data_IF_982121981933
#
_entry.id   IF_982121981933
#
_cell.length_a   1.000
_cell.length_b   1.000
_cell.length_c   1.000
_cell.angle_alpha   90.00
_cell.angle_beta   90.00
_cell.angle_gamma   90.00
#
_symmetry.space_group_name_H-M   'P 1'
#
loop_
_entity.id
_entity.type
_entity.pdbx_description
1 polymer ?
#
# COMPACT_ATOMS: atom_id res chain seq x y z
N UNK A 1 8.58 24.94 -1.73
CA UNK A 1 8.12 24.30 -0.76
C UNK A 1 6.49 23.93 -1.67
N UNK A 2 6.77 22.57 -2.52
CA UNK A 2 5.67 22.34 -2.86
C UNK A 2 4.52 21.56 -1.87
N UNK A 3 2.81 22.05 -1.86
CA UNK A 3 2.05 21.74 -1.40
C UNK A 3 1.98 20.13 -0.96
N UNK A 4 2.36 20.35 0.43
CA UNK A 4 2.82 18.79 1.13
C UNK A 4 1.06 18.29 1.55
N UNK A 5 0.01 19.21 0.53
CA UNK A 5 -1.55 18.40 1.57
C UNK A 5 -1.83 17.54 0.83
N UNK A 6 -1.03 16.50 -0.23
CA UNK A 6 -1.62 15.55 -1.40
C UNK A 6 -1.96 14.29 -0.38
N UNK A 7 -3.19 13.60 -0.81
CA UNK A 7 -3.27 12.47 0.32
C UNK A 7 -2.68 11.38 -0.19
N UNK A 8 -1.64 10.70 -0.11
CA UNK A 8 -1.11 9.43 -0.92
C UNK A 8 -1.99 7.93 -1.02
N UNK A 9 -2.17 8.06 0.92
CA UNK A 9 -2.93 6.74 1.15
C UNK A 9 -4.28 6.94 1.64
N UNK A 10 -5.36 6.43 1.34
CA UNK A 10 -6.83 6.79 2.27
C UNK A 10 -7.20 5.40 2.32
N UNK A 11 -7.25 4.95 3.49
CA UNK A 11 -8.07 3.46 4.43
C UNK A 11 -9.26 4.03 4.45
N UNK A 12 -10.66 3.42 4.05
CA UNK A 12 -12.27 4.45 4.40
C UNK A 12 -12.71 3.08 4.89
N UNK A 13 -13.27 3.11 6.09
CA UNK A 13 -14.64 1.96 6.67
C UNK A 13 -13.25 0.26 6.56
N UNK A 14 -12.17 0.30 6.88
CA UNK A 14 -11.89 -0.72 6.73
C UNK A 14 -12.16 -1.89 7.97
N UNK A 15 -12.40 -3.28 7.42
CA UNK A 15 -12.88 -4.31 8.26
C UNK A 15 -11.58 -5.45 7.47
N UNK A 16 -11.77 -5.92 8.80
CA UNK A 16 -10.66 -7.14 8.47
C UNK A 16 -10.86 -8.57 9.76
N UNK A 17 -12.14 -9.08 9.44
CA UNK A 17 -12.51 -10.47 10.03
C UNK A 17 -12.32 -11.51 9.57
N UNK A 18 -11.72 -12.46 10.96
CA UNK A 18 -11.10 -13.69 10.42
C UNK A 18 -12.39 -14.87 11.13
N UNK A 19 -12.71 -15.44 10.41
CA UNK A 19 -13.62 -16.65 10.93
C UNK A 19 -12.97 -17.90 12.09
N UNK A 20 -13.39 -18.29 12.99
CA UNK A 20 -12.42 -18.94 13.97
C UNK A 20 -13.34 -20.15 14.26
N UNK A 21 -14.33 -20.28 13.10
CA UNK A 21 -14.92 -21.63 13.60
C UNK A 21 -16.34 -21.25 14.69
N UNK A 22 -17.27 -22.03 14.37
CA UNK A 22 -18.63 -22.37 15.23
C UNK A 22 -19.34 -20.90 15.33
N UNK A 23 -19.18 -20.32 14.08
CA UNK A 23 -20.20 -18.96 13.92
C UNK A 23 -19.07 -17.88 14.37
N UNK A 24 -18.01 -18.00 15.11
CA UNK A 24 -17.46 -17.22 16.02
C UNK A 24 -17.00 -16.25 15.03
N UNK A 25 -16.62 -15.30 14.95
CA UNK A 25 -15.95 -14.07 13.70
C UNK A 25 -14.81 -13.05 14.62
N UNK A 26 -13.84 -13.28 14.92
CA UNK A 26 -12.69 -12.40 15.44
C UNK A 26 -12.72 -11.06 14.05
N UNK A 27 -13.08 -9.98 14.75
CA UNK A 27 -13.13 -8.90 13.87
C UNK A 27 -11.49 -7.75 14.70
N UNK A 28 -10.17 -8.60 13.95
CA UNK A 28 -9.10 -8.15 14.05
C UNK A 28 -9.26 -6.53 13.87
N UNK A 29 -9.55 -5.96 12.34
CA UNK A 29 -9.81 -4.56 12.44
C UNK A 29 -11.65 -4.16 12.16
N UNK A 30 -12.39 -3.09 12.56
CA UNK A 30 -13.62 -2.80 12.55
C UNK A 30 -13.88 -1.31 12.74
N UNK A 31 -13.99 -1.25 11.13
CA UNK A 31 -14.45 0.63 10.70
C UNK A 31 -13.21 1.29 11.15
N UNK A 32 -12.35 1.06 10.85
CA UNK A 32 -11.04 1.76 10.53
C UNK A 32 -10.72 2.92 9.71
N UNK A 33 -11.40 4.12 9.76
CA UNK A 33 -10.65 5.32 8.91
C UNK A 33 -9.52 6.34 9.11
N UNK A 34 -8.89 6.23 7.84
CA UNK A 34 -7.13 7.71 7.95
C UNK A 34 -7.18 7.70 6.72
N UNK A 35 -5.75 8.72 6.65
CA UNK A 35 -5.71 9.11 5.57
C UNK A 35 -3.71 9.26 5.80
N UNK A 36 -3.12 9.64 4.86
CA UNK A 36 -1.66 9.73 5.22
C UNK A 36 -1.07 10.78 3.86
N UNK A 37 -0.64 11.97 4.24
CA UNK A 37 -0.52 12.74 3.27
C UNK A 37 1.08 11.92 2.53
N UNK A 38 1.84 12.39 1.54
CA UNK A 38 2.74 12.16 0.87
C UNK A 38 3.62 12.86 1.55
N UNK A 39 4.71 12.20 1.97
CA UNK A 39 5.72 12.45 2.74
C UNK A 39 5.84 12.80 4.73
N UNK A 40 4.90 11.93 4.44
CA UNK A 40 4.27 12.03 5.91
C UNK A 40 5.03 10.98 6.73
N UNK A 41 5.06 10.81 7.57
CA UNK A 41 5.33 9.70 9.07
C UNK A 41 4.15 9.86 9.68
N UNK A 42 3.26 8.33 9.81
CA UNK A 42 2.01 8.60 9.69
C UNK A 42 1.81 6.78 10.97
N UNK A 43 2.08 7.46 12.58
CA UNK A 43 2.50 6.42 13.68
C UNK A 43 1.10 5.63 13.74
N UNK A 44 1.00 4.36 13.67
CA UNK A 44 0.10 3.31 14.45
C UNK A 44 0.10 2.62 15.51
N UNK A 45 -0.33 3.22 16.45
CA UNK A 45 0.22 2.61 18.34
C UNK A 45 -1.15 1.87 18.60
N UNK A 46 -1.03 1.35 19.68
CA UNK A 46 -1.68 0.47 20.66
C UNK A 46 -1.26 -0.95 21.16
N UNK A 47 -2.34 -1.50 21.70
CA UNK A 47 -1.74 -2.16 22.44
C UNK A 47 -1.02 -3.78 21.92
N UNK A 48 -1.16 -4.93 22.21
CA UNK A 48 -0.50 -5.97 21.13
C UNK A 48 -1.60 -6.77 21.22
N UNK A 49 -2.28 -7.01 19.36
CA UNK A 49 -3.59 -7.19 19.44
C UNK A 49 -4.56 -6.66 19.19
N UNK A 50 -4.36 -5.56 19.31
CA UNK A 50 -5.38 -4.66 18.56
C UNK A 50 -6.13 -4.50 17.35
N UNK A 51 -5.15 -4.99 16.35
CA UNK A 51 -5.35 -4.34 14.85
C UNK A 51 -4.08 -3.90 14.10
N UNK A 52 -3.33 -3.52 14.42
CA UNK A 52 -2.29 -2.79 14.11
C UNK A 52 -1.29 -3.39 12.73
N UNK A 53 -0.77 -4.60 12.71
CA UNK A 53 -0.14 -5.59 11.89
C UNK A 53 -1.36 -5.92 10.97
N UNK A 54 -2.28 -6.47 11.22
CA UNK A 54 -3.61 -6.69 9.99
C UNK A 54 -3.52 -5.47 9.44
N UNK A 55 -4.12 -4.51 10.11
CA UNK A 55 -4.24 -3.04 9.22
C UNK A 55 -3.39 -2.78 7.76
N UNK A 56 -1.67 -2.87 8.47
CA UNK A 56 -1.04 -2.72 8.02
C UNK A 56 -0.61 -3.77 6.49
N UNK A 57 -0.69 -4.66 7.01
CA UNK A 57 -1.37 -6.24 6.08
C UNK A 57 -1.77 -6.22 5.02
N UNK A 58 -3.37 -5.86 5.56
CA UNK A 58 -4.87 -5.25 4.70
C UNK A 58 -4.72 -4.14 3.94
N UNK A 59 -3.44 -3.25 3.98
CA UNK A 59 -3.07 -2.27 2.82
C UNK A 59 -2.34 -2.53 2.04
N UNK A 60 -1.41 -3.51 2.02
CA UNK A 60 -0.59 -3.58 1.01
C UNK A 60 -1.10 -5.55 0.54
N UNK A 61 -2.19 -5.08 0.57
CA UNK A 61 -3.00 -6.55 0.03
C UNK A 61 -2.73 -8.04 0.28
N UNK A 62 -2.01 -8.34 1.64
CA UNK A 62 -2.00 -9.64 2.19
C UNK A 62 -2.66 -10.28 2.55
N UNK A 63 -3.89 -9.76 2.62
CA UNK A 63 -5.40 -9.95 2.98
C UNK A 63 -6.41 -9.49 2.15
N UNK A 64 -7.31 -10.15 1.85
CA UNK A 64 -8.23 -9.33 1.21
C UNK A 64 -9.41 -8.97 2.33
N UNK A 65 -9.54 -7.82 2.11
CA UNK A 65 -10.67 -7.15 3.37
C UNK A 65 -12.09 -7.32 3.28
N UNK A 66 -12.44 -7.46 4.42
CA UNK A 66 -13.58 -7.78 4.64
C UNK A 66 -14.70 -6.92 4.04
N UNK A 67 -14.55 -5.57 4.43
CA UNK A 67 -14.90 -4.80 4.32
C UNK A 67 -14.22 -3.19 3.98
N UNK A 68 -14.79 -1.80 3.36
CA UNK A 68 -14.58 -0.53 3.35
C UNK A 68 -13.27 -0.86 2.57
N UNK A 69 -13.18 0.24 1.99
CA UNK A 69 -11.89 0.46 0.77
C UNK A 69 -10.65 1.47 1.24
N UNK A 70 -9.71 0.91 0.37
CA UNK A 70 -8.55 1.27 0.37
C UNK A 70 -7.65 2.42 -0.78
N UNK A 71 -7.18 3.56 -1.13
CA UNK A 71 -7.21 4.05 -2.36
C UNK A 71 -5.43 4.45 -2.09
N UNK A 72 -5.04 4.15 -2.79
CA UNK A 72 -3.16 4.92 -3.09
C UNK A 72 -2.96 5.80 -4.37
N UNK A 73 -2.54 6.80 -4.01
CA UNK A 73 -2.68 7.81 -5.14
C UNK A 73 -3.90 8.12 -5.79
N UNK A 74 -5.24 7.96 -4.99
CA UNK A 74 -6.43 8.03 -5.37
C UNK A 74 -7.41 6.80 -6.58
N UNK A 75 -6.45 5.70 -6.05
CA UNK A 75 -6.74 4.55 -6.78
C UNK A 75 -6.96 3.88 -6.17
N UNK A 76 -8.31 3.11 -5.88
CA UNK A 76 -9.04 1.85 -5.24
C UNK A 76 -8.11 0.58 -5.70
N UNK A 77 -7.48 0.07 -4.52
CA UNK A 77 -6.54 -1.02 -4.69
C UNK A 77 -6.90 -2.08 -3.71
N UNK A 78 -7.78 -1.94 -2.90
CA UNK A 78 -8.60 -2.65 -2.44
C UNK A 78 -10.54 -2.57 -1.97
N UNK A 79 -11.28 -3.31 -2.04
CA UNK A 79 -12.43 -3.41 -1.39
C UNK A 79 -13.12 -4.65 -1.10
N UNK A 80 -13.81 -4.37 0.46
CA UNK A 80 -14.72 -5.19 0.59
C UNK A 80 -15.67 -5.18 0.67
N UNK A 81 -16.10 -6.39 0.11
CA UNK A 81 -17.76 -6.24 -0.41
C UNK A 81 -18.79 -6.95 0.63
N UNK A 82 -18.31 -6.96 2.07
CA UNK A 82 -19.33 -7.64 3.58
C UNK A 82 -20.28 -5.89 3.46
N UNK A 83 -19.91 -4.94 3.49
CA UNK A 83 -20.61 -3.64 3.34
C UNK A 83 -22.09 -3.48 2.48
N UNK A 84 -21.78 -4.22 1.23
CA UNK A 84 -22.70 -3.95 0.45
C UNK A 84 -23.57 -5.38 0.24
N UNK A 85 -22.92 -6.64 0.56
CA UNK A 85 -23.57 -7.29 1.15
C UNK A 85 -25.05 -7.48 2.58
N UNK A 86 -24.52 -6.38 3.26
CA UNK A 86 -25.19 -5.94 4.06
C UNK A 86 -26.15 -4.98 3.72
N UNK A 87 -25.81 -3.91 2.92
CA UNK A 87 -26.87 -3.36 2.47
C UNK A 87 -28.21 -3.64 1.53
N UNK A 88 -27.37 -4.74 0.86
CA UNK A 88 -29.06 -5.24 0.19
C UNK A 88 -28.94 -6.38 0.88
N UNK A 89 -28.94 -6.73 2.12
CA UNK A 89 -29.45 -7.46 2.95
C UNK A 89 -30.69 -6.87 3.72
N UNK A 90 -30.58 -5.35 4.45
CA UNK A 90 -30.93 -4.41 5.12
C UNK A 90 -32.16 -4.19 3.93
N UNK A 91 -32.06 -3.85 2.74
CA UNK A 91 -32.62 -3.06 1.58
C UNK A 91 -33.77 -4.40 1.63
N UNK A 92 -33.52 -5.52 1.75
CA UNK A 92 -34.52 -6.84 1.30
C UNK A 92 -35.45 -6.79 2.76
N UNK A 93 -34.81 -6.68 3.65
CA UNK A 93 -35.42 -6.70 4.75
C UNK A 93 -36.55 -5.35 5.12
N UNK A 94 -36.08 -4.45 4.93
CA UNK A 94 -36.82 -3.58 5.08
C UNK A 94 -38.26 -3.60 4.14
N UNK A 95 -37.67 -3.68 2.80
CA UNK A 95 -39.19 -3.75 1.68
C UNK A 95 -40.16 -5.24 1.81
N UNK A 96 -39.54 -5.89 2.27
CA UNK A 96 -40.08 -6.91 2.71
C UNK A 96 -41.45 -7.20 3.49
N UNK A 97 -40.71 -6.30 4.94
CA UNK A 97 -41.74 -6.04 5.77
C UNK A 97 -43.22 -5.51 5.44
N UNK A 98 -42.53 -3.71 4.32
CA UNK A 98 -43.32 -3.34 3.99
C UNK A 98 -44.12 -3.66 3.10
N UNK A 99 -43.88 -5.00 2.24
CA UNK A 99 -44.72 -5.66 1.18
C UNK A 99 -45.39 -6.87 2.62
N UNK A 100 -45.53 -7.11 3.67
CA UNK A 100 -46.28 -7.74 4.05
C UNK A 100 -47.33 -6.97 4.87
N UNK A 101 -46.92 -5.72 4.91
CA UNK A 101 -48.03 -4.71 5.81
C UNK A 101 -49.01 -4.30 4.93
N UNK A 102 -48.71 -4.07 3.53
CA UNK A 102 -49.51 -3.45 2.93
C UNK A 102 -50.61 -4.86 1.91
N UNK A 103 -51.76 -4.05 1.76
CA UNK A 103 -52.62 -4.75 1.03
C UNK A 103 -53.08 -4.47 -0.28
N UNK A 104 -53.22 -3.69 -0.85
CA UNK A 104 -53.18 -3.25 -2.22
C UNK A 104 -51.89 -3.99 -3.10
N UNK A 105 -52.24 -5.00 -3.88
CA UNK A 105 -51.65 -5.28 -5.10
C UNK A 105 -51.05 -5.02 -6.10
N UNK A 106 -51.36 -3.52 -6.52
CA UNK A 106 -50.79 -2.05 -7.21
C UNK A 106 -49.34 -1.78 -6.21
N UNK A 107 -49.86 -1.48 -4.80
CA UNK A 107 -48.41 -0.89 -4.25
C UNK A 107 -47.68 -2.27 -3.54
N UNK A 108 -47.93 -3.08 -3.69
CA UNK A 108 -46.99 -4.16 -3.48
C UNK A 108 -45.88 -4.30 -4.57
N UNK A 109 -46.80 -4.63 -6.09
CA UNK A 109 -45.79 -4.33 -7.19
C UNK A 109 -44.70 -3.26 -7.27
N UNK A 110 -45.16 -1.70 -6.83
CA UNK A 110 -44.27 -0.86 -6.99
C UNK A 110 -43.33 -1.30 -5.66
N UNK A 111 -43.46 -1.51 -4.13
CA UNK A 111 -42.53 -1.70 -3.55
C UNK A 111 -41.56 -2.68 -3.89
N UNK A 112 -41.67 -4.04 -4.48
CA UNK A 112 -41.37 -4.92 -5.39
C UNK A 112 -39.97 -4.49 -6.22
N UNK A 113 -40.48 -3.20 -7.66
CA UNK A 113 -39.65 -2.75 -8.40
C UNK A 113 -38.85 -1.93 -7.82
N UNK A 114 -39.18 -1.00 -6.87
CA UNK A 114 -38.30 -0.34 -5.88
C UNK A 114 -37.20 -1.09 -5.56
N UNK A 115 -37.39 -1.86 -4.77
CA UNK A 115 -36.52 -2.86 -4.01
C UNK A 115 -35.41 -3.35 -5.10
N UNK A 116 -35.92 -4.02 -5.90
CA UNK A 116 -35.24 -4.89 -6.90
C UNK A 116 -34.24 -3.76 -7.69
N UNK A 117 -34.50 -2.50 -8.09
CA UNK A 117 -33.58 -1.11 -8.11
C UNK A 117 -33.04 -1.13 -7.04
N UNK A 118 -33.27 -0.80 -6.04
CA UNK A 118 -31.85 -0.39 -5.02
C UNK A 118 -31.39 -1.17 -4.94
N UNK A 119 -31.71 -2.42 -4.79
CA UNK A 119 -30.67 -3.99 -4.92
C UNK A 119 -29.68 -3.53 -6.24
N UNK A 120 -30.21 -3.33 -7.10
CA UNK A 120 -29.23 -3.80 -8.62
C UNK A 120 -28.72 -2.09 -8.47
N UNK A 121 -28.40 -1.45 -7.75
CA UNK A 121 -27.83 -0.48 -7.68
C UNK A 121 -26.46 -0.52 -6.92
N UNK A 122 -26.96 -1.14 -5.84
CA UNK A 122 -25.86 -1.31 -4.75
C UNK A 122 -25.28 -2.87 -5.61
N UNK A 123 -25.66 -3.58 -6.35
CA UNK A 123 -24.86 -4.76 -7.14
C UNK A 123 -23.88 -3.76 -7.83
N UNK A 124 -24.86 -3.47 -8.62
CA UNK A 124 -23.53 -2.42 -9.81
C UNK A 124 -22.64 -1.83 -8.99
N UNK A 125 -22.65 -1.25 -7.74
CA UNK A 125 -21.17 -0.22 -7.26
C UNK A 125 -20.33 -1.18 -6.61
N UNK A 126 -21.15 -2.66 -5.87
CA UNK A 126 -20.11 -3.65 -5.51
C UNK A 126 -19.45 -4.14 -7.32
N UNK A 127 -19.61 -4.22 -7.56
CA UNK A 127 -19.28 -5.31 -9.19
C UNK A 127 -18.11 -3.76 -9.38
N UNK A 128 -18.39 -2.49 -9.42
CA UNK A 128 -17.58 -1.84 -9.92
C UNK A 128 -16.35 -1.53 -9.02
N UNK A 129 -16.29 -1.61 -7.74
CA UNK A 129 -15.57 -1.90 -6.36
C UNK A 129 -14.45 -3.01 -6.71
N UNK A 130 -15.39 -3.81 -6.97
CA UNK A 130 -14.11 -4.99 -7.13
C UNK A 130 -13.52 -5.24 -8.14
N UNK A 131 -13.86 -4.43 -9.37
CA UNK A 131 -13.78 -4.07 -10.67
C UNK A 131 -12.16 -3.91 -10.47
N UNK A 132 -12.37 -2.28 -10.08
CA UNK A 132 -11.40 -1.55 -9.45
C UNK A 132 -10.04 -2.10 -8.97
N UNK A 133 -10.72 -2.66 -7.94
CA UNK A 133 -9.65 -2.95 -7.15
C UNK A 133 -8.71 -4.24 -7.69
N UNK A 134 -9.30 -5.16 -8.65
CA UNK A 134 -8.89 -6.39 -9.14
C UNK A 134 -7.83 -5.44 -10.64
N UNK A 135 -8.48 -4.87 -11.04
CA UNK A 135 -7.79 -3.76 -12.23
C UNK A 135 -6.78 -2.77 -12.27
N UNK A 136 -6.66 -2.71 -10.53
CA UNK A 136 -5.81 -1.08 -10.27
C UNK A 136 -4.65 -1.10 -10.78
N UNK A 137 -3.42 -1.77 -11.12
CA UNK A 137 -2.66 -1.67 -11.28
C UNK A 137 -2.53 -1.67 -13.17
N UNK A 138 -2.99 -2.48 -13.32
CA UNK A 138 -3.45 -2.38 -15.07
C UNK A 138 -4.65 -1.05 -15.46
N UNK A 139 -5.54 -0.76 -14.56
CA UNK A 139 -5.77 0.84 -15.09
C UNK A 139 -4.48 1.66 -14.49
N UNK A 140 -3.84 1.80 -13.80
CA UNK A 140 -2.86 2.58 -12.89
C UNK A 140 -2.05 3.29 -14.60
N UNK A 141 -1.18 1.43 -14.83
CA UNK A 141 -0.35 1.63 -16.30
C UNK A 141 -1.24 2.32 -17.09
N UNK A 142 -2.14 1.83 -17.58
CA UNK A 142 -3.29 2.43 -18.72
C UNK A 142 -3.44 4.33 -18.37
N UNK A 143 -3.49 4.59 -17.75
CA UNK A 143 -3.38 6.27 -17.24
C UNK A 143 -2.32 6.90 -17.92
N UNK A 144 -1.49 6.42 -16.89
CA UNK A 144 0.26 6.66 -17.15
C UNK A 144 0.73 6.78 -18.11
N UNK A 145 0.36 5.52 -19.15
CA UNK A 145 0.95 5.44 -20.74
C UNK A 145 -0.10 6.36 -21.23
N UNK A 146 -1.32 6.81 -21.41
CA UNK A 146 -2.31 8.02 -22.08
C UNK A 146 -1.37 9.23 -21.44
N UNK A 147 -0.97 9.58 -20.09
CA UNK A 147 -0.20 10.54 -19.80
C UNK A 147 1.20 11.06 -20.63
N UNK A 148 1.59 9.53 -20.79
CA UNK A 148 2.92 9.66 -21.16
C UNK A 148 2.99 9.28 -23.14
N UNK A 149 2.00 8.94 -23.53
CA UNK A 149 1.67 9.55 -25.27
C UNK A 149 0.87 11.23 -25.50
N UNK A 150 0.04 11.90 -24.37
CA UNK A 150 -0.03 13.00 -24.55
C UNK A 150 1.05 14.26 -24.32
N UNK A 151 1.92 14.12 -23.17
CA UNK A 151 3.17 14.55 -23.48
C UNK A 151 3.84 15.06 -24.56
N UNK A 152 4.30 13.76 -24.92
CA UNK A 152 5.09 13.43 -26.17
C UNK A 152 4.99 13.57 -27.44
N UNK A 153 3.20 13.75 -27.35
CA UNK A 153 3.20 13.98 -28.46
C UNK A 153 3.01 15.28 -28.87
N UNK A 154 2.85 15.72 -27.89
CA UNK A 154 2.96 17.72 -27.53
C UNK A 154 4.18 18.00 -28.18
N UNK A 155 5.28 17.48 -27.64
CA UNK A 155 6.63 18.18 -27.38
C UNK A 155 7.25 17.34 -28.88
N UNK A 156 6.82 16.36 -29.76
CA UNK A 156 6.85 15.86 -30.71
C UNK A 156 6.38 16.69 -32.20
N UNK A 157 4.99 16.87 -32.02
CA UNK A 157 4.63 18.16 -33.20
C UNK A 157 5.58 19.57 -33.17
N UNK A 158 5.57 19.96 -32.10
CA UNK A 158 6.48 20.97 -31.40
C UNK A 158 7.91 21.08 -31.81
N UNK A 159 8.63 20.35 -32.10
CA UNK A 159 9.84 19.92 -32.43
C UNK A 159 9.99 19.44 -33.93
N UNK A 160 8.84 19.27 -34.51
CA UNK A 160 8.24 19.20 -36.35
C UNK A 160 8.25 20.24 -36.43
N UNK A 161 7.50 21.13 -36.04
CA UNK A 161 6.74 22.59 -36.35
C UNK A 161 8.27 23.61 -36.65
N UNK A 162 9.52 23.30 -35.61
CA UNK A 162 10.18 24.01 -35.27
C UNK A 162 11.87 23.52 -36.93
N UNK A 163 11.22 22.37 -37.34
CA UNK A 163 11.95 21.89 -38.06
C UNK A 163 13.46 21.04 -37.87
N UNK A 164 13.53 20.91 -36.42
CA UNK A 164 14.93 20.61 -35.67
C UNK A 164 14.68 18.81 -35.38
N UNK A 165 15.09 17.92 -36.48
CA UNK A 165 15.24 16.79 -36.49
C UNK A 165 16.04 15.55 -35.84
N UNK A 166 17.16 16.52 -35.18
CA UNK A 166 17.85 15.92 -34.27
C UNK A 166 16.91 15.65 -32.53
N UNK A 167 15.68 17.50 -32.31
CA UNK A 167 15.09 16.84 -31.14
C UNK A 167 14.08 15.42 -31.47
N UNK A 168 13.65 15.73 -32.74
CA UNK A 168 12.41 14.65 -33.38
C UNK A 168 12.92 13.64 -32.52
N UNK A 169 14.07 13.34 -33.25
CA UNK A 169 14.57 11.75 -32.66
C UNK A 169 15.15 11.74 -31.50
N UNK A 170 15.56 12.34 -30.53
CA UNK A 170 15.70 12.15 -29.31
C UNK A 170 14.73 11.94 -28.84
N UNK A 171 13.45 12.63 -28.65
CA UNK A 171 12.04 12.65 -28.22
C UNK A 171 11.83 11.46 -28.41
N UNK A 172 11.76 11.10 -29.68
CA UNK A 172 11.45 9.58 -30.14
C UNK A 172 12.15 8.04 -29.17
N UNK A 173 13.23 8.41 -28.57
CA UNK A 173 13.67 7.33 -28.15
C UNK A 173 13.27 7.24 -26.64
N UNK A 174 13.27 8.73 -26.51
CA UNK A 174 12.77 9.42 -24.82
C UNK A 174 11.47 8.61 -24.90
N UNK A 175 10.62 8.52 -25.34
CA UNK A 175 8.76 8.41 -25.61
C UNK A 175 8.88 6.92 -25.64
N UNK A 176 9.87 6.11 -26.53
CA UNK A 176 10.05 4.67 -27.07
C UNK A 176 10.02 4.37 -25.05
N UNK A 177 10.98 4.82 -24.29
CA UNK A 177 11.77 4.97 -23.00
C UNK A 177 10.49 4.66 -21.88
N UNK A 178 9.83 6.25 -22.04
CA UNK A 178 9.16 6.05 -21.06
C UNK A 178 7.68 5.00 -20.61
N UNK A 179 7.45 4.99 -22.31
CA UNK A 179 6.08 4.48 -22.66
C UNK A 179 6.47 3.09 -21.97
N UNK A 180 7.78 2.08 -22.32
CA UNK A 180 8.41 0.99 -21.60
C UNK A 180 7.67 1.01 -20.51
N UNK A 181 8.58 1.98 -19.43
CA UNK A 181 8.33 2.44 -18.40
C UNK A 181 7.05 1.95 -17.75
N UNK A 182 6.39 3.24 -18.53
CA UNK A 182 4.95 3.15 -17.74
C UNK A 182 3.72 1.93 -17.93
N UNK A 183 4.12 0.88 -19.47
CA UNK A 183 3.70 -0.50 -19.48
C UNK A 183 3.80 -1.62 -18.36
N UNK A 184 5.08 -1.17 -17.76
CA UNK A 184 6.15 -2.21 -16.67
C UNK A 184 5.59 -1.66 -15.11
N UNK A 185 4.87 -0.17 -15.08
CA UNK A 185 4.84 0.28 -13.69
C UNK A 185 3.63 -0.43 -13.04
N UNK A 186 3.67 -1.19 -11.94
CA UNK A 186 2.59 -1.80 -11.37
C UNK A 186 2.56 -0.52 -9.83
N UNK A 187 0.84 -0.46 -9.67
CA UNK A 187 0.85 0.76 -8.59
C UNK A 187 1.13 0.23 -7.02
N UNK A 188 0.77 -1.40 -7.03
CA UNK A 188 0.67 -2.23 -5.59
C UNK A 188 2.44 -2.03 -5.03
N UNK A 189 3.16 -2.27 -6.36
CA UNK A 189 4.36 -2.79 -5.90
C UNK A 189 5.07 -1.06 -5.32
N UNK A 190 4.76 0.06 -6.01
CA UNK A 190 5.16 1.22 -5.14
C UNK A 190 4.66 1.35 -3.44
N UNK A 191 3.73 0.00 -2.99
CA UNK A 191 3.83 0.05 -2.03
C UNK A 191 4.69 -1.13 -1.08
N UNK A 192 5.72 -1.02 -0.25
CA UNK A 192 6.49 -2.02 0.31
C UNK A 192 6.51 -1.77 1.79
N UNK A 193 6.46 -3.37 2.64
CA UNK A 193 6.36 -3.52 3.71
C UNK A 193 7.86 -4.06 4.74
N UNK A 194 8.14 -3.42 5.71
CA UNK A 194 8.98 -3.69 6.74
C UNK A 194 8.16 -4.68 7.89
N UNK A 195 8.99 -5.75 8.06
CA UNK A 195 8.30 -7.04 8.48
C UNK A 195 9.20 -7.19 10.27
N UNK A 196 7.79 -7.25 11.42
CA UNK A 196 8.75 -7.49 13.01
C UNK A 196 9.29 -8.55 12.71
N UNK A 197 9.70 -9.43 12.63
CA UNK A 197 10.93 -10.43 12.64
C UNK A 197 11.47 -10.30 11.56
N UNK A 198 12.89 -9.81 11.29
CA UNK A 198 13.60 -9.77 9.94
C UNK A 198 14.43 -11.43 9.56
N UNK A 199 14.34 -11.85 10.54
CA UNK A 199 14.52 -13.92 10.48
C UNK A 199 13.85 -14.61 9.91
N UNK A 200 12.43 -14.35 9.98
CA UNK A 200 11.40 -15.10 9.60
C UNK A 200 10.68 -14.79 8.06
N UNK A 201 11.26 -13.26 8.25
CA UNK A 201 10.97 -12.48 6.74
C UNK A 201 11.70 -12.93 5.71
N UNK A 202 13.24 -13.14 6.18
CA UNK A 202 14.18 -13.43 4.65
C UNK A 202 14.42 -15.35 4.91
N UNK A 203 14.86 -15.23 3.45
CA UNK A 203 14.54 -16.44 2.97
C UNK A 203 16.45 -17.04 3.24
N UNK A 204 16.40 -18.11 4.69
CA UNK A 204 17.41 -18.77 4.78
C UNK A 204 18.58 -19.25 3.95
N UNK A 205 17.99 -19.92 2.96
CA UNK A 205 18.65 -20.51 1.41
C UNK A 205 19.00 -19.08 0.37
N UNK A 206 18.49 -17.74 0.29
CA UNK A 206 18.60 -17.20 -0.32
C UNK A 206 19.93 -16.45 0.20
N UNK A 207 20.92 -16.03 -0.45
CA UNK A 207 22.02 -15.11 -0.30
C UNK A 207 21.37 -13.73 0.19
N UNK A 208 22.17 -12.74 0.67
CA UNK A 208 21.57 -11.25 0.72
C UNK A 208 21.68 -10.76 -0.88
N UNK A 209 22.52 -11.06 -1.27
CA UNK A 209 22.35 -10.53 -3.02
C UNK A 209 20.82 -10.57 -3.55
N UNK A 210 20.65 -12.40 -3.66
CA UNK A 210 19.59 -12.49 -4.47
C UNK A 210 17.98 -11.98 -3.61
N UNK A 211 17.73 -11.79 -1.96
CA UNK A 211 17.10 -11.35 -1.25
C UNK A 211 16.41 -9.70 -1.72
N UNK A 212 17.91 -9.03 -1.80
CA UNK A 212 17.41 -7.83 -2.02
C UNK A 212 17.11 -7.39 -3.70
N UNK A 213 17.80 -8.02 -4.53
CA UNK A 213 17.89 -8.43 -6.29
C UNK A 213 15.99 -8.69 -6.58
N UNK A 214 15.60 -9.69 -5.63
CA UNK A 214 14.36 -10.39 -6.04
C UNK A 214 13.15 -9.49 -6.35
N UNK A 215 13.16 -8.11 -5.69
CA UNK A 215 12.04 -6.92 -6.41
C UNK A 215 12.57 -6.90 -7.70
N UNK A 216 13.51 -6.34 -8.03
CA UNK A 216 14.27 -5.71 -9.52
C UNK A 216 13.76 -6.97 -10.68
N UNK A 217 14.17 -8.23 -9.95
CA UNK A 217 14.24 -9.70 -11.07
C UNK A 217 12.50 -9.60 -11.47
N UNK A 218 11.28 -9.62 -10.19
CA UNK A 218 10.14 -9.65 -10.62
C UNK A 218 9.71 -8.57 -11.41
N UNK A 219 10.51 -7.26 -11.51
CA UNK A 219 9.74 -5.90 -12.32
C UNK A 219 10.75 -6.13 -14.08
N UNK A 220 11.47 -7.36 -14.24
CA UNK A 220 11.97 -7.48 -15.61
C UNK A 220 13.22 -7.27 -15.50
N UNK A 221 14.09 -6.94 -14.24
CA UNK A 221 15.29 -6.38 -14.73
C UNK A 221 16.22 -7.58 -15.13
N UNK A 222 17.17 -7.47 -16.03
CA UNK A 222 17.79 -9.01 -16.52
C UNK A 222 19.36 -8.85 -16.62
N UNK A 223 19.63 -7.13 -16.50
CA UNK A 223 21.20 -7.37 -16.82
C UNK A 223 21.63 -7.36 -14.89
N UNK A 224 22.85 -8.61 -15.11
CA UNK A 224 23.58 -8.80 -13.93
C UNK A 224 24.37 -7.64 -13.25
N UNK A 225 24.65 -6.97 -13.71
CA UNK A 225 25.57 -5.89 -13.34
C UNK A 225 24.97 -4.61 -12.96
N UNK A 226 23.97 -4.58 -13.65
CA UNK A 226 22.76 -3.22 -12.77
C UNK A 226 21.82 -3.68 -11.58
N UNK A 227 21.58 -5.26 -11.61
CA UNK A 227 21.36 -5.66 -10.55
C UNK A 227 22.57 -5.50 -9.29
N UNK A 228 23.51 -6.00 -9.66
CA UNK A 228 25.03 -5.90 -8.56
C UNK A 228 25.04 -4.61 -8.04
N UNK A 229 25.52 -3.61 -9.37
CA UNK A 229 25.40 -2.52 -9.00
C UNK A 229 24.61 -1.68 -7.83
N UNK A 230 23.48 -1.90 -8.11
CA UNK A 230 22.19 -1.44 -7.41
C UNK A 230 21.72 -2.14 -5.82
N UNK A 231 22.21 -3.44 -5.92
CA UNK A 231 22.45 -4.13 -4.29
C UNK A 231 23.39 -3.80 -3.85
N UNK A 232 25.03 -3.37 -4.35
CA UNK A 232 25.65 -2.73 -3.46
C UNK A 232 25.66 -1.44 -2.82
N UNK A 233 24.75 -0.20 -3.98
CA UNK A 233 24.00 1.03 -3.52
C UNK A 233 23.01 0.83 -1.92
N UNK A 234 22.46 -0.34 -2.20
CA UNK A 234 21.50 -0.04 -1.38
C UNK A 234 21.90 -0.99 -0.37
N UNK A 235 23.29 -1.77 0.19
CA UNK A 235 24.00 -2.38 1.22
C UNK A 235 24.61 -1.22 1.84
N UNK A 236 25.14 -0.25 1.25
CA UNK A 236 25.83 0.65 1.57
C UNK A 236 24.81 1.60 2.20
N UNK A 237 23.94 1.70 1.83
CA UNK A 237 22.98 2.90 2.19
C UNK A 237 22.30 2.65 3.56
N UNK A 238 22.08 1.33 3.66
CA UNK A 238 22.05 0.55 5.04
C UNK A 238 23.09 0.18 5.68
N UNK A 239 24.38 1.02 5.74
CA UNK A 239 25.20 0.72 6.57
C UNK A 239 25.92 -0.67 6.53
N UNK A 240 26.01 -1.49 5.36
CA UNK A 240 26.09 -2.14 5.23
C UNK A 240 27.51 -2.54 4.21
N UNK A 241 28.38 -3.98 4.39
CA UNK A 241 29.40 -3.44 3.39
C UNK A 241 29.16 -4.18 2.19
N UNK A 242 29.98 -4.62 1.04
CA UNK A 242 29.26 -5.07 -0.20
C UNK A 242 30.01 -6.87 -0.41
N UNK A 243 30.31 -6.89 0.72
CA UNK A 243 30.84 -8.32 0.99
C UNK A 243 30.16 -8.71 1.76
N UNK A 244 29.28 -8.63 1.99
CA UNK A 244 28.25 -8.82 2.90
C UNK A 244 26.86 -10.00 1.57
N UNK A 245 26.97 -8.99 0.70
CA UNK A 245 26.07 -9.77 -0.78
C UNK A 245 25.87 -11.37 -0.90
N UNK A 246 27.39 -11.92 -0.49
CA UNK A 246 27.43 -13.03 -0.91
C UNK A 246 27.14 -13.76 0.81
N UNK A 247 26.75 -13.14 1.40
CA UNK A 247 26.37 -14.32 3.15
C UNK A 247 25.04 -14.74 2.94
N UNK A 248 24.68 -15.32 3.98
CA UNK A 248 23.02 -15.89 4.32
C UNK A 248 22.85 -15.04 5.38
N UNK A 249 21.73 -14.64 5.39
CA UNK A 249 20.60 -14.39 6.74
C UNK A 249 21.53 -14.74 8.33
N UNK A 250 21.68 -16.10 8.34
CA UNK A 250 21.92 -16.42 9.64
C UNK A 250 23.40 -16.12 10.17
N UNK A 251 24.10 -15.25 9.19
CA UNK A 251 25.16 -14.96 9.65
C UNK A 251 25.61 -13.40 9.86
N UNK A 252 24.45 -12.71 10.07
CA UNK A 252 23.75 -11.52 10.28
C UNK A 252 23.61 -11.48 11.96
N UNK A 253 23.48 -10.60 12.55
CA UNK A 253 23.23 -9.96 14.22
C UNK A 253 21.19 -9.53 13.35
N UNK A 254 20.40 -9.94 14.28
CA UNK A 254 18.91 -9.05 14.02
C UNK A 254 19.09 -7.68 13.71
N UNK A 255 19.55 -6.44 13.94
CA UNK A 255 20.02 -5.14 13.60
C UNK A 255 20.66 -5.51 12.38
N UNK A 256 21.32 -6.78 11.50
CA UNK A 256 22.18 -6.35 10.51
C UNK A 256 20.79 -7.45 9.62
N UNK A 257 20.46 -8.26 10.06
CA UNK A 257 19.37 -8.78 9.38
C UNK A 257 17.92 -7.74 8.60
N UNK A 258 17.69 -6.69 9.88
CA UNK A 258 16.71 -5.74 9.75
C UNK A 258 17.11 -4.69 8.87
N UNK A 259 18.08 -3.96 8.68
CA UNK A 259 18.73 -3.76 7.23
C UNK A 259 18.93 -4.01 5.83
N UNK A 260 18.99 -5.61 6.07
CA UNK A 260 18.57 -6.11 4.63
C UNK A 260 17.43 -6.24 4.48
N UNK A 261 16.42 -6.01 5.25
CA UNK A 261 14.64 -6.35 4.77
C UNK A 261 14.88 -4.89 4.37
N UNK A 262 15.26 -3.71 5.30
CA UNK A 262 14.84 -2.54 5.04
C UNK A 262 15.64 -1.95 3.17
N UNK A 263 16.78 -2.57 3.09
CA UNK A 263 17.45 -2.62 1.69
C UNK A 263 16.36 -3.44 0.67
N UNK A 264 15.63 -4.61 0.93
CA UNK A 264 14.89 -4.98 0.28
C UNK A 264 13.37 -4.45 0.46
N UNK A 265 13.16 -3.81 0.87
CA UNK A 265 12.29 -2.66 0.57
C UNK A 265 12.39 -1.68 0.03
N UNK A 266 13.46 -0.65 0.10
CA UNK A 266 13.68 0.69 -0.81
C UNK A 266 14.52 0.32 -2.18
N UNK A 267 15.03 -0.84 -2.38
CA UNK A 267 15.45 -1.28 -3.97
C UNK A 267 14.04 -1.02 -4.84
N UNK A 268 12.69 -1.19 -4.47
CA UNK A 268 12.16 -1.34 -5.02
C UNK A 268 11.39 0.42 -5.73
N UNK A 269 12.11 1.15 -4.88
CA UNK A 269 11.82 2.82 -4.82
C UNK A 269 10.21 3.08 -4.85
N UNK A 270 10.25 2.51 -3.41
CA UNK A 270 8.60 2.43 -3.01
C UNK A 270 8.30 4.14 -2.62
N UNK A 271 6.53 4.50 -2.97
CA UNK A 271 6.38 5.98 -2.62
C UNK A 271 5.56 5.53 -1.31
N UNK A 272 5.55 4.42 -0.53
CA UNK A 272 4.88 4.21 0.64
C UNK A 272 5.42 3.08 1.02
N UNK A 273 5.78 3.05 2.76
CA UNK A 273 6.65 1.64 3.55
C UNK A 273 5.30 1.65 4.61
N UNK A 274 5.45 0.34 4.41
CA UNK A 274 4.38 -0.20 5.70
C UNK A 274 5.29 -0.94 6.72
N UNK A 275 6.05 0.02 7.58
CA UNK A 275 6.84 -0.47 8.86
C UNK A 275 6.18 -0.99 10.23
N UNK A 276 6.24 -2.56 10.45
CA UNK A 276 5.19 -3.11 11.04
C UNK A 276 6.03 -3.80 12.26
N UNK A 277 6.13 -2.84 13.17
CA UNK A 277 7.43 -2.99 14.50
C UNK A 277 8.48 -3.01 14.00
N UNK A 278 9.22 -1.98 13.05
CA UNK A 278 10.86 -2.42 12.52
C UNK A 278 11.82 -2.38 13.33
N UNK A 279 11.50 -2.37 14.89
CA UNK A 279 12.56 -2.05 16.02
C UNK A 279 11.98 -2.79 16.98
N UNK A 280 11.00 -4.10 17.46
CA UNK A 280 9.87 -4.42 18.27
C UNK A 280 10.99 -5.73 19.24
N UNK A 281 12.13 -6.44 17.93
CA UNK A 281 12.99 -7.44 18.48
C UNK A 281 14.22 -7.07 18.52
N UNK A 282 14.67 -5.89 18.73
CA UNK A 282 16.49 -4.96 18.83
C UNK A 282 16.67 -4.23 20.03
N UNK A 283 18.17 -5.01 20.68
CA UNK A 283 18.18 -3.41 21.54
C UNK A 283 18.06 -2.05 21.43
N UNK A 284 17.75 -1.56 22.67
CA UNK A 284 17.64 -0.23 22.15
C UNK A 284 18.36 0.99 21.45
N UNK A 285 19.98 0.18 21.54
CA UNK A 285 21.23 0.93 20.89
C UNK A 285 20.70 0.97 19.62
N UNK A 286 20.33 -0.17 19.20
CA UNK A 286 20.48 -0.65 17.43
C UNK A 286 18.77 -0.11 17.17
N UNK A 287 17.72 0.24 17.92
CA UNK A 287 16.42 0.48 17.51
C UNK A 287 16.65 2.19 17.18
N UNK A 288 17.62 2.75 18.15
CA UNK A 288 17.57 4.25 17.70
C UNK A 288 18.34 4.17 16.20
N UNK A 289 19.60 3.13 16.45
CA UNK A 289 20.40 3.47 15.00
C UNK A 289 19.50 2.78 13.86
N UNK A 290 18.22 2.18 13.61
CA UNK A 290 17.09 1.83 12.34
C UNK A 290 16.35 2.69 12.32
N UNK A 291 15.84 3.71 13.15
CA UNK A 291 15.35 4.62 13.53
C UNK A 291 15.79 6.17 12.84
N UNK A 292 16.97 6.37 13.07
CA UNK A 292 17.86 7.28 12.29
C UNK A 292 17.97 6.90 10.83
N UNK A 293 18.05 5.70 10.65
CA UNK A 293 18.18 5.15 9.35
C UNK A 293 17.11 5.12 8.59
N UNK A 294 15.98 4.83 8.93
CA UNK A 294 14.65 5.07 8.58
C UNK A 294 14.44 6.64 7.56
N UNK A 295 15.24 7.83 9.09
CA UNK A 295 14.77 8.77 8.86
C UNK A 295 15.45 9.50 7.67
N UNK A 296 16.75 8.93 7.41
CA UNK A 296 17.88 9.60 6.58
C UNK A 296 16.99 9.27 5.22
N UNK A 297 16.72 7.91 4.93
CA UNK A 297 16.05 7.21 3.93
C UNK A 297 14.92 8.05 3.07
N UNK A 298 13.99 8.42 4.40
CA UNK A 298 12.86 9.00 4.42
C UNK A 298 13.43 10.51 3.40
N UNK A 299 14.16 10.88 4.01
CA UNK A 299 14.69 12.57 3.61
C UNK A 299 15.05 12.65 2.44
N UNK A 300 15.83 11.41 1.88
CA UNK A 300 16.46 10.84 0.93
C UNK A 300 15.55 10.54 -0.33
N UNK A 301 14.71 10.23 0.31
CA UNK A 301 14.01 9.42 -1.61
C UNK A 301 13.08 10.00 -1.26
N UNK A 302 12.01 10.79 -0.40
CA UNK A 302 10.80 11.90 -0.34
C UNK A 302 10.14 10.81 0.41
N UNK A 303 10.01 9.06 1.04
CA UNK A 303 9.46 8.29 1.69
C UNK A 303 8.03 8.79 2.36
N UNK A 304 7.06 8.09 2.20
CA UNK A 304 6.02 8.44 3.08
C UNK A 304 5.93 6.93 3.77
N UNK A 305 5.65 7.04 5.29
CA UNK A 305 5.71 5.87 6.08
C UNK A 305 5.24 5.51 7.01
N UNK A 306 3.84 4.23 6.72
CA UNK A 306 3.05 4.01 7.85
C UNK A 306 3.67 3.36 8.73
N UNK A 307 4.08 3.67 9.96
CA UNK A 307 4.94 3.21 11.29
C UNK A 307 4.30 2.82 12.64
N UNK A 308 3.88 1.62 12.30
CA UNK A 308 3.34 0.61 13.53
C UNK A 308 3.69 0.01 14.77
N UNK A 309 3.90 0.73 15.58
CA UNK A 309 5.02 0.26 16.91
C UNK A 309 3.59 0.37 18.03
N UNK A 310 4.55 -0.69 19.08
CA UNK A 310 3.56 -0.44 20.36
C UNK A 310 4.11 0.92 21.42
N UNK A 311 5.54 1.15 21.22
CA UNK A 311 5.84 2.21 21.92
C UNK A 311 5.61 3.39 21.78
N UNK A 312 5.03 4.16 22.58
CA UNK A 312 4.26 5.64 22.04
C UNK A 312 5.73 6.65 21.88
N UNK A 313 7.03 6.46 22.83
CA UNK A 313 7.87 7.15 22.67
C UNK A 313 8.55 7.31 21.25
N UNK A 314 8.76 6.33 20.77
CA UNK A 314 9.49 6.00 19.73
C UNK A 314 8.15 6.59 18.95
N UNK A 315 6.73 6.38 18.91
CA UNK A 315 6.07 6.63 18.00
C UNK A 315 6.31 8.32 17.76
N UNK A 316 5.85 9.19 19.27
CA UNK A 316 6.27 10.05 18.92
C UNK A 316 7.31 10.87 18.10
N UNK A 317 8.51 10.51 18.68
CA UNK A 317 9.75 10.85 18.17
C UNK A 317 9.89 10.87 16.52
N UNK A 318 9.45 9.67 15.90
CA UNK A 318 9.18 9.47 14.68
C UNK A 318 8.21 10.13 13.98
N UNK A 319 7.26 10.22 14.33
CA UNK A 319 5.68 10.47 13.29
C UNK A 319 5.34 11.99 13.33
N UNK A 320 4.61 12.46 12.04
CA UNK A 320 3.94 13.72 12.24
C UNK A 320 2.41 13.46 13.10
N UNK A 321 1.98 12.71 12.89
CA UNK A 321 0.51 12.40 13.04
C UNK A 321 0.32 11.01 13.43
N UNK A 322 -0.56 10.61 14.92
CA UNK A 322 -0.57 9.26 15.43
C UNK A 322 -1.91 9.02 15.77
N UNK A 323 -2.18 7.67 15.24
CA UNK A 323 -3.24 7.01 15.40
C UNK A 323 -3.06 5.88 16.52
N UNK A 324 -4.02 6.36 17.21
CA UNK A 324 -4.12 5.19 18.43
C UNK A 324 -5.45 4.13 18.21
N UNK A 325 -4.97 2.78 17.73
CA UNK A 325 -6.01 1.48 18.23
C UNK A 325 -6.19 0.69 18.94
N UNK A 326 -7.18 0.88 19.52
CA UNK A 326 -7.72 0.08 20.56
C UNK A 326 -8.92 -1.27 20.06
N UNK A 327 -9.05 -2.53 20.31
CA UNK A 327 -9.75 -3.40 20.09
C UNK A 327 -10.30 -3.36 18.55
N UNK A 328 -9.72 -3.18 17.61
CA UNK A 328 -9.93 -2.95 16.31
C UNK A 328 -10.30 -2.01 15.61
N UNK A 329 -10.35 -0.77 16.36
CA UNK A 329 -11.01 0.32 16.61
C UNK A 329 -9.85 1.64 16.38
N UNK A 330 -10.42 2.44 15.28
CA UNK A 330 -9.22 3.78 15.64
C UNK A 330 -9.92 4.47 16.74
N UNK A 331 -9.02 5.20 17.92
CA UNK A 331 -9.50 5.85 18.94
C UNK A 331 -9.58 7.28 19.04
N UNK A 332 -8.10 7.32 18.47
CA UNK A 332 -7.64 8.67 18.73
C UNK A 332 -6.68 8.94 17.22
N UNK A 333 -6.65 9.90 16.54
CA UNK A 333 -6.11 10.32 15.76
C UNK A 333 -5.47 12.19 15.48
N UNK A 334 -4.37 12.51 16.35
CA UNK A 334 -3.82 13.65 16.04
C UNK A 334 -2.56 13.75 16.12
N UNK A 335 -1.98 15.25 15.80
CA UNK A 335 -0.53 15.55 15.31
C UNK A 335 0.23 14.99 16.85
N UNK A 336 1.78 14.91 16.70
CA UNK A 336 2.39 13.93 17.42
C UNK A 336 2.71 15.38 18.61
N UNK A 337 2.50 16.53 18.16
CA UNK A 337 3.17 17.31 18.82
C UNK A 337 2.36 17.80 20.50
#
# INVERSE_FOLDING_TARGET
MENNNEVLLRVEHLCQYFPMGGGVVNKAVDDVSFDIKKGEVFGLVGESGCGKTTTGRSIIKLYDITGGNVYFKGVRIAAGLQSYRKQIADIKAKYNALIEQTVDPTEKANLKATRDAEIAEVKTQMETAKSEAKNCDKNYSANLQAAVNAKYTALIERAQESGNEAEVKALTIEYKNELRKAKRTKLVTQIQMIFQDPASSLDPRMTVREIIAEGLIIQGERDKNVIDQKVYEMLELVGLVREHAGRYPHEFSGGQQQRVGIARAIIMNPELIVADEPVSALDVSIQAQVINLLNDLREKFGLTILFIAHDLSVVKYFSNRIGVMYFGKMVELADSD
#
